data_IF_869879218217
#
_entry.id   IF_869879218217
#
_cell.length_a   1.000
_cell.length_b   1.000
_cell.length_c   1.000
_cell.angle_alpha   90.00
_cell.angle_beta   90.00
_cell.angle_gamma   90.00
#
_symmetry.space_group_name_H-M   'P 1'
#
loop_
_entity.id
_entity.type
_entity.pdbx_description
1 polymer ?
#
# COMPACT_ATOMS: atom_id res chain seq x y z
N UNK A 1 -19.21 -4.00 1.39
CA UNK A 1 -18.65 -4.24 0.14
C UNK A 1 -19.11 -5.46 0.18
N UNK A 2 -19.30 -5.98 -1.36
CA UNK A 2 -19.26 -7.47 -1.50
C UNK A 2 -18.17 -7.74 -1.69
N UNK A 3 -17.86 -9.47 -1.96
CA UNK A 3 -16.34 -10.14 -2.26
C UNK A 3 -15.92 -9.63 -2.87
N UNK A 4 -16.25 -9.45 -4.17
CA UNK A 4 -15.40 -9.02 -5.70
C UNK A 4 -14.84 -7.75 -5.30
N UNK A 5 -15.55 -6.81 -4.51
CA UNK A 5 -15.10 -5.63 -4.41
C UNK A 5 -14.08 -5.61 -3.19
N UNK A 6 -13.78 -6.36 -2.21
CA UNK A 6 -13.20 -6.49 -1.48
C UNK A 6 -11.80 -7.18 -1.56
N UNK A 7 -11.86 -8.17 -2.96
CA UNK A 7 -10.97 -9.15 -3.16
C UNK A 7 -9.82 -7.98 -4.13
N UNK A 8 -10.60 -6.89 -4.98
CA UNK A 8 -10.02 -6.28 -6.02
C UNK A 8 -9.76 -4.94 -4.92
N UNK A 9 -10.16 -4.44 -4.19
CA UNK A 9 -9.23 -3.90 -3.36
C UNK A 9 -8.07 -4.50 -2.62
N UNK A 10 -8.11 -5.82 -2.05
CA UNK A 10 -6.87 -6.53 -1.40
C UNK A 10 -5.69 -6.16 -2.51
N UNK A 11 -6.13 -6.90 -3.99
CA UNK A 11 -5.12 -6.99 -4.94
C UNK A 11 -4.49 -5.86 -5.53
N UNK A 12 -5.52 -4.23 -5.24
CA UNK A 12 -4.53 -3.34 -5.42
C UNK A 12 -3.68 -2.89 -4.52
N UNK A 13 -4.10 -2.95 -3.24
CA UNK A 13 -3.20 -3.19 -2.00
C UNK A 13 -1.71 -3.40 -1.94
N UNK A 14 -1.85 -4.94 -1.88
CA UNK A 14 -1.14 -5.79 -2.52
C UNK A 14 -0.21 -5.30 -3.54
N UNK A 15 -0.48 -4.59 -4.78
CA UNK A 15 0.17 -4.44 -6.30
C UNK A 15 1.31 -3.04 -5.51
N UNK A 16 0.50 -2.12 -4.71
CA UNK A 16 1.38 -1.15 -4.27
C UNK A 16 2.50 -1.08 -2.93
N UNK A 17 1.99 -2.15 -2.16
CA UNK A 17 3.08 -2.47 -1.40
C UNK A 17 4.23 -3.56 -2.28
N UNK A 18 3.83 -4.31 -2.74
CA UNK A 18 5.32 -4.94 -3.91
C UNK A 18 5.35 -4.12 -4.88
N UNK A 19 5.26 -3.00 -5.26
CA UNK A 19 5.99 -1.75 -6.09
C UNK A 19 6.87 -0.88 -5.14
N UNK A 20 6.35 -0.91 -3.99
CA UNK A 20 6.94 -0.08 -2.97
C UNK A 20 8.02 -0.55 -2.41
N UNK A 21 8.06 -1.59 -2.39
CA UNK A 21 8.62 -2.58 -1.73
C UNK A 21 10.62 -2.98 -3.07
N UNK A 22 9.91 -3.07 -4.03
CA UNK A 22 10.71 -3.59 -5.32
C UNK A 22 11.83 -1.92 -5.21
N UNK A 23 10.68 -0.80 -5.34
CA UNK A 23 10.90 0.49 -5.00
C UNK A 23 12.24 0.87 -4.65
N UNK A 24 11.86 -0.02 -3.43
CA UNK A 24 13.25 1.08 -1.79
C UNK A 24 14.05 -0.28 -2.12
N UNK A 25 13.86 -1.29 -2.28
CA UNK A 25 14.97 -2.69 -2.76
C UNK A 25 16.16 -2.29 -3.46
N UNK A 26 15.75 -1.65 -4.78
CA UNK A 26 16.36 -0.71 -6.08
C UNK A 26 16.76 0.34 -5.32
N UNK A 27 16.68 1.13 -4.92
CA UNK A 27 16.99 2.52 -4.04
C UNK A 27 18.31 2.14 -3.23
N UNK A 28 18.22 1.16 -2.37
CA UNK A 28 19.33 0.54 -1.59
C UNK A 28 20.20 0.03 -2.19
N UNK A 29 20.39 -0.38 -2.98
CA UNK A 29 21.41 -0.63 -4.24
C UNK A 29 22.27 0.32 -4.65
N UNK A 30 21.88 1.31 -4.61
CA UNK A 30 22.28 2.61 -5.30
C UNK A 30 23.19 3.38 -4.23
N UNK A 31 24.54 4.22 -4.81
CA UNK A 31 25.26 4.89 -3.96
C UNK A 31 24.67 6.25 -2.90
N UNK A 32 25.07 6.59 -1.95
CA UNK A 32 23.83 7.31 -1.23
C UNK A 32 23.83 8.56 -1.81
N UNK A 33 24.72 9.12 -2.52
CA UNK A 33 24.43 10.58 -3.57
C UNK A 33 22.98 10.43 -4.19
N UNK A 34 23.15 9.94 -5.14
CA UNK A 34 22.25 9.42 -6.21
C UNK A 34 20.83 8.82 -5.39
N UNK A 35 20.63 8.27 -4.59
CA UNK A 35 19.64 7.95 -3.60
C UNK A 35 18.86 9.08 -3.48
N UNK A 36 20.11 9.74 -2.67
CA UNK A 36 19.64 10.99 -1.81
C UNK A 36 18.89 11.78 -3.24
N UNK A 37 19.45 11.95 -4.19
CA UNK A 37 19.26 13.02 -5.58
C UNK A 37 17.24 12.27 -5.80
N UNK A 38 17.45 11.03 -6.12
CA UNK A 38 16.50 10.16 -6.19
C UNK A 38 15.19 10.48 -5.20
N UNK A 39 15.34 10.55 -4.27
CA UNK A 39 14.37 10.61 -2.59
C UNK A 39 14.13 12.05 -3.06
N UNK A 40 15.05 13.08 -3.15
CA UNK A 40 14.32 14.46 -2.99
C UNK A 40 13.56 15.10 -4.33
N UNK A 41 13.16 13.84 -5.18
CA UNK A 41 12.64 13.78 -6.30
C UNK A 41 10.73 13.56 -6.42
N UNK A 42 11.53 12.02 -5.57
CA UNK A 42 10.16 11.12 -5.35
C UNK A 42 9.59 10.91 -4.32
N UNK A 43 10.65 11.34 -3.27
CA UNK A 43 10.08 11.01 -1.73
C UNK A 43 8.93 11.33 -1.64
N UNK A 44 8.04 12.37 -1.80
CA UNK A 44 6.84 12.53 -1.49
C UNK A 44 5.79 11.69 -2.34
N UNK A 45 6.15 11.18 -3.73
CA UNK A 45 5.43 10.39 -4.39
C UNK A 45 5.18 8.91 -3.50
N UNK A 46 6.17 8.70 -3.06
CA UNK A 46 6.41 7.16 -2.24
C UNK A 46 5.36 7.32 -1.08
N UNK A 47 5.51 8.46 -0.55
CA UNK A 47 4.49 8.63 1.16
C UNK A 47 3.42 8.66 0.25
N UNK A 48 3.08 9.56 -0.13
CA UNK A 48 1.55 9.05 -0.91
C UNK A 48 1.03 8.29 -1.12
N UNK A 49 1.97 7.13 -2.14
CA UNK A 49 1.96 5.49 -2.41
C UNK A 49 1.66 4.82 -0.97
N UNK A 50 2.64 4.98 0.13
CA UNK A 50 2.05 4.35 1.03
C UNK A 50 1.03 4.89 1.82
N UNK A 51 0.93 5.96 1.50
CA UNK A 51 -0.58 6.59 2.35
C UNK A 51 -1.78 5.98 1.52
N UNK A 52 -2.19 5.58 0.66
CA UNK A 52 -3.03 5.26 -0.26
C UNK A 52 -2.98 3.58 -0.24
N UNK A 53 -1.95 3.13 0.34
CA UNK A 53 -1.84 1.77 0.69
C UNK A 53 -2.31 1.65 1.97
N UNK A 54 -1.93 2.14 2.64
CA UNK A 54 -2.63 2.53 4.02
C UNK A 54 -4.17 2.45 4.62
N UNK A 55 -4.72 3.60 3.25
CA UNK A 55 -6.11 3.86 3.68
C UNK A 55 -6.47 2.46 2.65
N UNK A 56 -6.46 1.74 1.69
CA UNK A 56 -6.61 0.92 1.19
C UNK A 56 -6.93 -0.45 2.33
N UNK A 57 -5.84 -0.64 2.88
CA UNK A 57 -5.73 -1.96 4.21
C UNK A 57 -7.12 -1.53 5.54
N UNK A 58 -7.29 0.40 5.32
CA UNK A 58 -8.28 0.49 6.53
C UNK A 58 -9.39 0.03 6.23
N UNK A 59 -9.88 0.31 4.87
CA UNK A 59 -10.90 0.19 3.95
C UNK A 59 -11.58 -1.08 4.13
N UNK A 60 -10.37 -1.97 3.78
CA UNK A 60 -10.64 -3.47 4.01
C UNK A 60 -10.91 -4.09 5.46
N UNK A 61 -9.94 -3.83 6.27
CA UNK A 61 -10.39 -4.10 8.09
C UNK A 61 -11.71 -3.53 8.12
N UNK A 62 -11.90 -2.36 7.88
CA UNK A 62 -12.90 -1.99 8.64
C UNK A 62 -14.36 -2.71 7.99
N UNK A 63 -14.59 -2.79 6.54
CA UNK A 63 -14.81 -3.52 5.56
C UNK A 63 -15.45 -5.69 6.83
N UNK A 64 -14.39 -5.95 7.24
CA UNK A 64 -14.44 -7.44 8.00
C UNK A 64 -14.90 -6.86 9.27
N UNK A 65 -14.75 -6.19 9.78
CA UNK A 65 -15.30 -6.09 11.28
C UNK A 65 -16.74 -5.56 11.37
N UNK A 66 -17.39 -5.07 10.39
CA UNK A 66 -18.84 -5.02 9.51
C UNK A 66 -20.23 -6.28 9.70
N UNK A 67 -18.95 -7.49 9.77
CA UNK A 67 -19.93 -8.56 9.82
C UNK A 67 -20.36 -8.72 11.23
N UNK A 68 -21.83 -8.97 11.75
CA UNK A 68 -22.23 -8.91 13.04
C UNK A 68 -22.66 -10.29 13.06
N UNK A 69 -22.01 -10.99 14.27
CA UNK A 69 -21.97 -12.39 14.65
C UNK A 69 -23.36 -12.49 14.88
N UNK A 70 -24.18 -12.82 14.26
CA UNK A 70 -25.73 -13.72 14.37
C UNK A 70 -25.64 -14.89 15.25
N UNK A 71 -25.36 -14.49 16.68
CA UNK A 71 -25.85 -15.46 17.37
C UNK A 71 -27.72 -16.06 16.90
N UNK A 72 -27.83 -17.22 16.69
CA UNK A 72 -29.10 -17.94 17.04
C UNK A 72 -28.50 -18.76 17.30
#
# INVERSE_FOLDING_TARGET
MDQETKEQVRTAAQAIEEALQGIFTFLFTLRPTLRNEILQILGHHLEKARGAHERLEAILKGSEAATPTRRG
#
